data_IF_345619840614
#
_entry.id   IF_345619840614
#
_cell.length_a   1.000
_cell.length_b   1.000
_cell.length_c   1.000
_cell.angle_alpha   90.00
_cell.angle_beta   90.00
_cell.angle_gamma   90.00
#
_symmetry.space_group_name_H-M   'P 1'
#
loop_
_entity.id
_entity.type
_entity.pdbx_description
1 polymer ?
#
# COMPACT_ATOMS: atom_id res chain seq x y z
N UNK A 1 37.02 -6.72 24.09
CA UNK A 1 35.24 -6.87 24.57
C UNK A 1 34.57 -5.98 23.45
N UNK A 2 33.93 -6.88 22.63
CA UNK A 2 32.82 -6.13 22.11
C UNK A 2 31.96 -6.42 22.52
N UNK A 3 31.14 -5.37 23.19
CA UNK A 3 29.90 -5.74 23.81
C UNK A 3 28.66 -6.23 22.70
N UNK A 4 28.27 -6.80 22.89
CA UNK A 4 27.28 -7.59 22.18
C UNK A 4 25.81 -6.44 21.96
N UNK A 5 25.56 -6.23 20.58
CA UNK A 5 24.05 -5.38 20.62
C UNK A 5 23.30 -5.75 21.38
N UNK A 6 22.52 -5.16 22.35
CA UNK A 6 21.13 -5.60 23.31
C UNK A 6 20.07 -5.92 21.85
N UNK A 7 19.37 -7.47 22.41
CA UNK A 7 18.97 -7.33 21.51
C UNK A 7 17.53 -6.84 22.27
N UNK A 8 16.73 -5.82 21.54
CA UNK A 8 15.46 -5.23 21.80
C UNK A 8 14.74 -6.07 20.43
N UNK A 9 14.25 -7.05 21.01
CA UNK A 9 13.35 -7.60 21.11
C UNK A 9 12.36 -7.04 19.65
N UNK A 10 12.19 -6.29 18.47
CA UNK A 10 11.09 -5.83 18.63
C UNK A 10 9.81 -5.71 19.04
N UNK A 11 8.98 -4.44 19.32
CA UNK A 11 7.95 -4.53 19.63
C UNK A 11 6.55 -5.47 19.13
N UNK A 12 5.90 -6.40 19.45
CA UNK A 12 4.78 -6.59 18.41
C UNK A 12 4.01 -5.75 18.19
N UNK A 13 4.39 -4.22 18.57
CA UNK A 13 3.39 -3.25 17.73
C UNK A 13 4.02 -3.04 16.84
N UNK A 14 5.45 -2.70 16.83
CA UNK A 14 6.13 -2.76 15.16
C UNK A 14 5.91 -3.33 14.36
N UNK A 15 5.70 -4.66 14.38
CA UNK A 15 5.43 -5.51 13.53
C UNK A 15 3.81 -5.67 12.65
N UNK A 16 3.00 -5.23 13.68
CA UNK A 16 1.52 -5.12 13.76
C UNK A 16 1.37 -4.08 12.72
N UNK A 17 1.80 -2.81 13.05
CA UNK A 17 2.10 -1.54 12.33
C UNK A 17 2.82 -2.02 10.73
N UNK A 18 3.26 -2.21 10.46
CA UNK A 18 4.29 -2.97 9.20
C UNK A 18 3.35 -3.93 8.48
N UNK A 19 2.98 -4.69 9.11
CA UNK A 19 2.05 -5.77 8.69
C UNK A 19 0.57 -5.12 8.04
N UNK A 20 -0.08 -4.42 8.79
CA UNK A 20 -1.04 -3.72 8.24
C UNK A 20 -0.82 -2.79 7.31
N UNK A 21 0.81 -1.34 7.21
CA UNK A 21 0.58 -0.96 5.70
C UNK A 21 1.09 -1.77 4.86
N UNK A 22 1.72 -2.86 4.85
CA UNK A 22 1.64 -4.03 3.84
C UNK A 22 0.45 -3.79 3.02
N UNK A 23 -0.71 -4.77 3.93
CA UNK A 23 -2.21 -5.13 4.25
C UNK A 23 -3.09 -4.51 3.43
N UNK A 24 -2.82 -2.72 3.64
CA UNK A 24 -3.65 -1.79 3.20
C UNK A 24 -3.81 -2.10 1.62
N UNK A 25 -2.77 -1.79 0.81
CA UNK A 25 -2.68 -1.87 -0.78
C UNK A 25 -3.66 -3.49 -1.18
N UNK A 26 -3.50 -4.54 -0.44
CA UNK A 26 -4.31 -5.38 -0.74
C UNK A 26 -5.61 -5.17 -0.88
N UNK A 27 -6.38 -4.68 0.62
CA UNK A 27 -7.06 -4.18 0.83
C UNK A 27 -7.78 -3.35 0.22
N UNK A 28 -7.34 -2.08 -0.45
CA UNK A 28 -7.37 -1.22 -0.91
C UNK A 28 -8.04 -1.71 -2.80
N UNK A 29 -7.24 -3.09 -3.13
CA UNK A 29 -7.24 -3.17 -4.22
C UNK A 29 -8.13 -4.41 -4.48
N UNK A 30 -8.62 -5.07 -3.66
CA UNK A 30 -9.45 -6.41 -3.60
C UNK A 30 -11.34 -6.17 -2.87
N UNK A 31 -11.06 -5.20 -1.86
CA UNK A 31 -12.49 -4.46 -1.18
C UNK A 31 -14.02 -4.52 -1.72
N UNK A 32 -13.31 -3.23 -3.21
CA UNK A 32 -14.22 -3.45 -4.23
C UNK A 32 -14.83 -4.29 -5.60
N UNK A 33 -13.89 -5.08 -5.53
CA UNK A 33 -14.43 -6.36 -6.40
C UNK A 33 -15.93 -6.86 -6.35
N UNK A 34 -16.98 -6.85 -5.24
CA UNK A 34 -18.14 -7.33 -5.49
C UNK A 34 -18.89 -6.35 -5.84
N UNK A 35 -18.22 -4.95 -5.58
CA UNK A 35 -19.48 -3.83 -5.92
C UNK A 35 -19.07 -3.46 -7.53
N UNK A 36 -17.84 -3.92 -8.00
CA UNK A 36 -17.61 -3.59 -9.48
C UNK A 36 -19.03 -4.53 -10.17
N UNK A 37 -19.42 -5.33 -9.92
CA UNK A 37 -20.35 -6.30 -10.31
C UNK A 37 -21.69 -5.34 -10.75
N UNK A 38 -21.70 -4.37 -10.02
CA UNK A 38 -22.98 -3.48 -10.17
C UNK A 38 -22.80 -2.14 -11.38
N UNK A 39 -21.50 -1.73 -10.58
CA UNK A 39 -21.03 -0.29 -11.30
C UNK A 39 -21.74 -0.28 -12.65
N UNK A 40 -21.61 -1.98 -13.59
CA UNK A 40 -21.95 -1.45 -15.31
C UNK A 40 -23.50 -0.30 -15.31
N UNK A 41 -24.42 -1.29 -14.41
CA UNK A 41 -25.91 -0.92 -14.37
C UNK A 41 -25.82 0.38 -13.41
N UNK A 42 -25.15 0.87 -12.37
CA UNK A 42 -25.26 2.40 -11.84
C UNK A 42 -24.66 3.42 -12.39
N UNK A 43 -23.52 3.10 -13.23
CA UNK A 43 -23.36 4.33 -13.78
C UNK A 43 -23.50 4.30 -15.48
N UNK A 44 -24.50 3.23 -15.86
CA UNK A 44 -24.69 2.79 -17.47
C UNK A 44 -23.36 2.84 -18.47
N UNK A 45 -22.79 1.95 -17.81
CA UNK A 45 -21.44 1.99 -18.57
C UNK A 45 -21.37 0.52 -18.82
N UNK A 46 -20.35 -0.02 -20.07
CA UNK A 46 -20.04 -1.11 -20.15
C UNK A 46 -19.28 -1.78 -19.07
N UNK A 47 -19.09 -3.34 -19.08
CA UNK A 47 -18.38 -3.68 -18.41
C UNK A 47 -16.84 -3.48 -18.35
N UNK A 48 -16.90 -3.38 -19.75
CA UNK A 48 -15.12 -3.09 -20.05
C UNK A 48 -14.24 -2.07 -19.50
N UNK A 49 -14.82 -0.81 -19.48
CA UNK A 49 -14.92 0.49 -18.82
C UNK A 49 -14.89 -0.10 -16.84
N UNK A 50 -15.94 -0.36 -16.35
CA UNK A 50 -15.53 -0.99 -15.23
C UNK A 50 -14.59 -1.64 -14.52
N UNK A 51 -14.21 -2.57 -15.61
CA UNK A 51 -12.91 -3.39 -15.50
C UNK A 51 -11.38 -2.16 -15.27
N UNK A 52 -11.55 -1.14 -16.26
CA UNK A 52 -10.76 -0.19 -16.10
C UNK A 52 -10.01 0.66 -14.64
N UNK A 53 -11.17 0.03 -13.73
CA UNK A 53 -10.56 0.86 -12.87
C UNK A 53 -10.33 -0.01 -11.92
N UNK A 54 -10.37 -1.32 -11.83
CA UNK A 54 -9.34 -2.37 -11.22
C UNK A 54 -7.45 -2.29 -12.21
N UNK A 55 -7.98 -2.31 -13.42
CA UNK A 55 -6.67 -2.07 -13.85
C UNK A 55 -5.95 -1.16 -13.87
N UNK A 56 -6.36 -0.02 -13.98
CA UNK A 56 -5.85 1.45 -13.53
C UNK A 56 -4.99 1.13 -12.30
N UNK A 57 -5.66 0.80 -11.56
CA UNK A 57 -5.23 0.73 -10.18
C UNK A 57 -3.95 -0.96 -9.99
N UNK A 58 -4.07 -1.52 -10.61
CA UNK A 58 -3.36 -2.44 -10.85
C UNK A 58 -1.64 -1.98 -11.14
N UNK A 59 -2.08 -1.34 -12.61
CA UNK A 59 -1.13 -0.64 -13.37
C UNK A 59 -0.60 0.71 -12.50
N UNK A 60 -1.17 1.53 -11.94
CA UNK A 60 -0.77 2.65 -10.72
C UNK A 60 0.06 1.92 -9.76
N UNK A 61 -0.23 0.70 -9.06
CA UNK A 61 0.23 0.22 -7.94
C UNK A 61 1.75 -0.46 -8.19
N UNK A 62 1.45 -1.53 -9.21
CA UNK A 62 3.16 -2.24 -10.34
C UNK A 62 4.04 -1.44 -10.55
N UNK A 63 3.66 0.15 -11.37
CA UNK A 63 4.52 0.73 -11.59
C UNK A 63 4.99 1.47 -10.28
N UNK A 64 4.09 2.31 -9.37
CA UNK A 64 4.98 2.96 -8.23
C UNK A 64 5.69 2.18 -7.73
N UNK A 65 5.57 0.49 -7.28
CA UNK A 65 6.84 -0.02 -6.40
C UNK A 65 7.94 -0.04 -7.22
N UNK A 66 8.39 0.25 -8.54
CA UNK A 66 9.67 0.32 -9.10
C UNK A 66 10.34 1.56 -8.84
N UNK A 67 9.03 2.92 -8.34
CA UNK A 67 9.66 4.33 -7.80
C UNK A 67 9.97 4.26 -6.62
N UNK A 68 9.13 3.71 -5.70
CA UNK A 68 9.16 3.97 -4.28
C UNK A 68 10.86 3.00 -3.81
N UNK A 69 10.98 1.80 -4.10
CA UNK A 69 12.01 1.38 -3.78
C UNK A 69 13.17 2.75 -3.46
N UNK A 70 13.94 3.37 -4.25
CA UNK A 70 15.15 3.59 -4.56
C UNK A 70 14.26 5.51 -4.23
N UNK A 71 13.29 5.45 -4.34
CA UNK A 71 12.66 6.91 -3.56
C UNK A 71 12.93 6.93 -2.25
N UNK A 72 12.30 5.80 -1.50
CA UNK A 72 12.46 5.86 0.15
C UNK A 72 13.69 5.56 0.34
N UNK A 73 14.57 4.75 -0.14
CA UNK A 73 16.25 4.45 0.42
C UNK A 73 16.83 6.34 0.65
N UNK A 74 16.46 7.12 -0.34
CA UNK A 74 17.14 8.41 -0.80
C UNK A 74 16.22 9.41 0.17
N UNK A 75 15.08 9.30 0.20
CA UNK A 75 14.18 10.32 1.15
C UNK A 75 14.05 10.12 2.68
N UNK A 76 14.00 8.62 3.38
CA UNK A 76 13.96 8.00 3.99
C UNK A 76 12.44 7.11 3.88
N UNK A 77 12.37 5.59 5.00
CA UNK A 77 11.47 5.36 4.51
C UNK A 77 10.27 5.21 5.37
N UNK A 78 10.05 6.07 6.28
CA UNK A 78 8.95 6.90 6.64
C UNK A 78 8.40 7.56 6.06
N UNK A 79 9.17 8.87 5.42
CA UNK A 79 8.74 9.88 4.46
C UNK A 79 7.75 8.99 3.46
N UNK A 80 8.38 8.42 2.93
CA UNK A 80 7.76 8.50 1.78
C UNK A 80 6.58 7.31 1.44
N UNK A 81 6.60 6.52 2.66
CA UNK A 81 5.05 5.91 3.67
C UNK A 81 3.75 6.78 3.76
N UNK A 82 4.76 7.87 4.45
CA UNK A 82 3.70 8.55 4.51
C UNK A 82 3.09 9.45 3.28
N UNK A 83 3.85 9.70 2.35
CA UNK A 83 3.37 10.56 0.94
C UNK A 83 2.60 9.64 0.99
N UNK A 84 2.85 8.12 0.32
CA UNK A 84 2.29 7.02 -0.31
C UNK A 84 0.47 6.93 0.04
N UNK A 85 0.80 7.10 1.22
CA UNK A 85 -0.54 7.13 2.58
C UNK A 85 -1.41 8.66 2.25
N UNK A 86 -0.67 9.42 2.20
CA UNK A 86 -1.87 10.50 2.04
C UNK A 86 -2.45 10.27 0.55
N UNK A 87 -1.75 10.06 -0.45
CA UNK A 87 -2.03 9.74 -1.90
C UNK A 87 -3.08 8.75 -1.80
N UNK A 88 -3.13 7.47 -0.76
CA UNK A 88 -4.09 6.48 -0.93
C UNK A 88 -5.27 6.94 0.02
N UNK A 89 -5.38 7.98 0.74
CA UNK A 89 -6.42 8.49 0.97
C UNK A 89 -7.13 9.19 0.20
N UNK A 90 -6.17 10.34 -0.39
CA UNK A 90 -7.00 11.36 -1.32
C UNK A 90 -7.35 10.39 -2.27
N UNK A 91 -6.88 9.31 -3.56
CA UNK A 91 -7.31 8.56 -4.18
C UNK A 91 -9.06 7.95 -3.41
N UNK A 92 -8.78 7.25 -1.96
CA UNK A 92 -10.19 6.71 -1.43
C UNK A 92 -11.39 7.60 -1.42
N UNK A 93 -10.81 8.91 -0.99
CA UNK A 93 -11.58 9.96 -0.98
C UNK A 93 -12.62 10.84 -2.13
N UNK A 94 -11.54 10.68 -3.34
CA UNK A 94 -12.18 11.20 -4.19
C UNK A 94 -13.26 10.06 -4.87
N UNK A 95 -12.14 8.15 -4.75
CA UNK A 95 -13.44 7.18 -4.94
C UNK A 95 -14.52 6.97 -4.89
N UNK A 96 -14.37 7.90 -3.17
CA UNK A 96 -15.77 7.78 -2.70
C UNK A 96 -17.44 8.87 -3.15
N UNK A 97 -16.35 9.86 -3.84
CA UNK A 97 -17.72 11.10 -4.32
C UNK A 97 -17.36 11.10 -5.00
N UNK A 98 -17.02 10.28 -6.04
CA UNK A 98 -17.10 9.97 -7.76
C UNK A 98 -18.71 9.92 -8.18
N UNK A 99 -19.30 10.93 -8.88
CA UNK A 99 -20.88 10.12 -9.53
C UNK A 99 -20.75 9.87 -10.86
N UNK A 100 -19.47 8.89 -11.41
CA UNK A 100 -19.22 8.55 -13.22
C UNK A 100 -18.19 8.12 -13.03
N UNK A 101 -18.22 7.04 -13.86
CA UNK A 101 -16.89 6.28 -14.32
C UNK A 101 -15.35 6.76 -14.58
N UNK A 102 -15.34 7.71 -14.95
CA UNK A 102 -13.90 8.23 -15.49
C UNK A 102 -13.23 9.06 -14.41
N UNK A 103 -14.05 9.35 -13.64
CA UNK A 103 -13.57 10.01 -12.20
C UNK A 103 -12.84 9.18 -11.58
N UNK A 104 -14.41 8.15 -11.48
CA UNK A 104 -13.72 6.78 -10.53
C UNK A 104 -12.39 6.08 -10.99
N UNK A 105 -12.18 6.15 -12.00
CA UNK A 105 -10.81 5.42 -12.73
C UNK A 105 -10.03 6.08 -12.32
N UNK A 106 -9.98 7.51 -12.72
CA UNK A 106 -8.96 8.85 -11.95
C UNK A 106 -8.60 8.07 -10.27
N UNK A 107 -9.50 8.17 -9.83
CA UNK A 107 -9.17 8.23 -8.47
C UNK A 107 -8.93 6.54 -7.86
N UNK A 108 -9.30 5.48 -8.59
CA UNK A 108 -8.76 4.30 -8.74
C UNK A 108 -7.07 4.06 -8.84
N UNK A 109 -6.47 4.95 -9.86
CA UNK A 109 -5.48 5.27 -10.41
C UNK A 109 -4.51 5.98 -8.83
N UNK A 110 -5.18 7.19 -8.74
CA UNK A 110 -4.14 7.18 -7.46
C UNK A 110 -4.13 6.75 -6.38
N UNK A 111 -5.55 6.00 -5.87
CA UNK A 111 -5.26 5.13 -5.40
C UNK A 111 -4.03 4.07 -5.25
N UNK A 112 -4.13 3.83 -5.84
CA UNK A 112 -3.34 2.54 -6.77
C UNK A 112 -1.99 2.71 -6.34
N UNK A 113 -1.66 3.69 -6.91
CA UNK A 113 -0.73 4.69 -6.69
C UNK A 113 0.49 4.69 -5.12
N UNK A 114 -0.48 5.47 -4.42
CA UNK A 114 -0.62 5.91 -3.31
C UNK A 114 -0.70 4.60 -2.31
N UNK A 115 -0.74 2.90 -1.98
CA UNK A 115 -1.29 2.27 -1.59
C UNK A 115 -0.12 1.31 -1.80
N UNK A 116 0.92 1.62 -3.03
CA UNK A 116 2.17 0.72 -3.49
C UNK A 116 2.96 1.10 -2.37
N UNK A 117 3.50 2.10 -1.35
CA UNK A 117 4.35 2.54 -0.68
C UNK A 117 4.11 1.96 0.61
N UNK A 118 2.95 1.24 0.15
CA UNK A 118 3.05 0.10 2.06
C UNK A 118 3.50 -1.10 2.11
N UNK A 119 3.36 -1.65 0.77
CA UNK A 119 3.93 -3.07 0.01
C UNK A 119 5.93 -2.83 -0.17
N UNK A 120 6.19 -2.12 -0.55
CA UNK A 120 7.78 -1.29 -0.90
C UNK A 120 8.38 -1.24 0.22
N UNK A 121 7.82 -0.61 1.54
CA UNK A 121 8.40 0.42 1.95
C UNK A 121 8.46 -0.62 3.30
N UNK A 122 6.96 -0.90 3.51
CA UNK A 122 7.11 -2.34 4.69
C UNK A 122 8.20 -3.52 4.72
N UNK A 123 7.89 -4.24 3.35
CA UNK A 123 8.82 -4.62 3.43
C UNK A 123 10.42 -4.78 3.51
N UNK A 124 10.96 -3.51 2.72
CA UNK A 124 12.21 -2.95 3.42
C UNK A 124 12.35 -2.39 4.94
N UNK A 125 11.58 -2.23 5.06
CA UNK A 125 11.41 -2.11 7.20
C UNK A 125 11.90 -3.27 7.41
N UNK A 126 11.08 -3.87 7.12
CA UNK A 126 11.06 -5.45 7.59
C UNK A 126 12.76 -5.92 7.30
N UNK A 127 13.72 -5.83 6.36
CA UNK A 127 14.56 -6.47 5.69
C UNK A 127 15.56 -5.29 6.90
N UNK A 128 15.13 -4.53 7.00
CA UNK A 128 16.37 -3.34 7.34
C UNK A 128 16.39 -3.55 9.07
N UNK A 129 15.14 -3.75 9.85
CA UNK A 129 14.76 -3.60 11.02
C UNK A 129 15.14 -5.20 11.84
N UNK A 130 14.91 -6.39 11.03
CA UNK A 130 14.83 -7.44 11.60
C UNK A 130 16.24 -8.26 11.20
N UNK A 131 16.55 -9.71 11.99
CA UNK A 131 17.92 -10.21 11.16
C UNK A 131 17.38 -11.62 11.89
N UNK A 132 18.06 -12.29 10.81
CA UNK A 132 18.22 -13.97 11.56
C UNK A 132 16.78 -14.52 11.69
N UNK A 133 16.17 -15.04 12.31
CA UNK A 133 15.23 -15.89 12.54
C UNK A 133 14.04 -15.04 12.83
N UNK A 134 14.10 -14.05 13.75
CA UNK A 134 13.10 -13.17 13.29
C UNK A 134 12.56 -12.61 12.58
N UNK A 135 13.64 -12.22 11.55
CA UNK A 135 13.11 -11.88 10.07
C UNK A 135 12.10 -12.84 9.23
N UNK A 136 12.14 -14.03 9.13
CA UNK A 136 11.82 -15.44 8.82
C UNK A 136 10.58 -15.39 9.32
N UNK A 137 10.85 -14.81 10.69
CA UNK A 137 9.07 -14.96 11.23
C UNK A 137 8.41 -13.92 10.75
N UNK A 138 8.68 -12.71 10.65
CA UNK A 138 7.87 -11.48 9.83
C UNK A 138 7.50 -12.05 8.50
N UNK A 139 8.48 -12.31 7.74
CA UNK A 139 8.58 -12.88 6.70
C UNK A 139 7.27 -13.65 6.31
N UNK A 140 6.89 -14.77 7.01
CA UNK A 140 6.35 -15.75 7.14
C UNK A 140 4.62 -14.86 7.43
N UNK A 141 4.69 -14.00 8.75
CA UNK A 141 3.34 -13.17 8.57
C UNK A 141 2.78 -12.23 7.53
N UNK A 142 3.87 -11.62 6.88
CA UNK A 142 3.50 -11.01 5.61
C UNK A 142 3.19 -12.18 4.50
N UNK A 143 3.24 -13.15 4.35
CA UNK A 143 2.35 -14.35 3.28
C UNK A 143 1.49 -14.92 4.11
N UNK A 144 1.09 -14.94 5.16
CA UNK A 144 -0.12 -15.49 6.07
C UNK A 144 -1.19 -14.04 5.21
N UNK A 145 -0.15 -12.85 5.61
CA UNK A 145 -1.84 -11.48 4.98
C UNK A 145 -1.70 -11.20 3.60
N UNK A 146 -0.46 -11.58 2.47
CA UNK A 146 -0.75 -11.56 1.55
C UNK A 146 -1.77 -12.80 1.24
N UNK A 147 -1.87 -14.06 1.42
CA UNK A 147 -3.07 -14.99 1.16
C UNK A 147 -4.68 -14.75 1.98
N UNK A 148 -4.55 -14.18 3.14
CA UNK A 148 -5.64 -14.39 3.80
C UNK A 148 -6.41 -13.05 3.54
N UNK A 149 -5.78 -11.74 3.02
CA UNK A 149 -6.21 -10.42 3.12
C UNK A 149 -6.91 -10.71 2.11
N UNK A 150 -6.51 -10.75 0.98
CA UNK A 150 -7.64 -10.23 -0.61
C UNK A 150 -9.38 -11.45 -0.27
N UNK A 151 -9.25 -12.48 0.44
CA UNK A 151 -10.68 -13.28 0.72
C UNK A 151 -11.30 -12.54 1.65
N UNK A 152 -10.55 -11.92 2.91
CA UNK A 152 -11.17 -11.68 3.79
C UNK A 152 -11.89 -9.93 3.37
N UNK A 153 -10.81 -9.20 2.76
CA UNK A 153 -11.50 -7.79 1.80
C UNK A 153 -12.78 -8.32 1.06
N UNK A 154 -12.56 -8.91 0.22
CA UNK A 154 -13.96 -9.26 -0.75
C UNK A 154 -15.07 -9.31 0.25
N UNK A 155 -15.03 -10.19 0.78
CA UNK A 155 -16.16 -10.62 2.23
C UNK A 155 -16.67 -9.13 2.84
N UNK A 156 -15.75 -8.75 3.44
CA UNK A 156 -16.42 -7.49 4.33
C UNK A 156 -16.62 -6.28 2.78
N UNK A 157 -16.35 -6.41 1.87
CA UNK A 157 -16.49 -5.28 0.89
C UNK A 157 -17.98 -5.56 0.22
N UNK A 158 -17.93 -6.79 0.20
CA UNK A 158 -19.51 -7.03 -0.13
C UNK A 158 -20.71 -6.88 1.28
N UNK A 159 -20.01 -7.20 2.31
CA UNK A 159 -20.78 -7.25 3.03
C UNK A 159 -21.16 -5.28 3.25
N UNK A 160 -20.36 -4.86 3.27
CA UNK A 160 -20.08 -2.54 3.56
C UNK A 160 -21.24 -2.45 2.47
N UNK A 161 -21.13 -2.97 1.03
CA UNK A 161 -22.08 -2.91 -0.61
C UNK A 161 -23.53 -2.87 0.05
N UNK A 162 -23.41 -3.83 0.33
CA UNK A 162 -25.17 -4.94 0.70
C UNK A 162 -25.67 -3.34 1.62
N UNK A 163 -25.18 -3.12 3.03
CA UNK A 163 -25.51 -2.18 4.09
C UNK A 163 -26.01 -1.09 3.85
N UNK A 164 -24.42 -0.51 3.06
CA UNK A 164 -24.02 0.91 3.20
C UNK A 164 -23.75 1.12 1.61
N UNK A 165 -23.75 0.86 0.88
CA UNK A 165 -23.33 0.72 -1.26
C UNK A 165 -22.04 0.89 -1.01
N UNK A 166 -21.98 0.75 -2.17
CA UNK A 166 -20.60 0.86 -2.66
C UNK A 166 -19.11 1.74 -2.06
N UNK A 167 -19.90 3.28 -1.89
CA UNK A 167 -19.17 3.79 -1.57
C UNK A 167 -18.52 3.81 -0.58
N UNK A 168 -19.24 2.94 0.66
CA UNK A 168 -18.64 2.83 2.30
C UNK A 168 -17.31 2.03 1.86
N UNK A 169 -16.99 0.97 1.13
CA UNK A 169 -15.91 0.70 1.01
C UNK A 169 -14.76 1.53 0.95
N UNK A 170 -14.64 2.73 0.30
CA UNK A 170 -13.97 3.79 -0.07
C UNK A 170 -13.78 4.40 1.39
N UNK A 171 -14.55 4.52 1.84
CA UNK A 171 -15.01 5.45 2.96
C UNK A 171 -14.08 5.00 4.13
N UNK A 172 -14.38 3.35 4.32
CA UNK A 172 -13.35 2.43 5.07
C UNK A 172 -12.19 2.26 4.79
N UNK A 173 -11.69 2.66 3.66
CA UNK A 173 -10.19 2.65 2.89
C UNK A 173 -9.60 4.18 3.02
N UNK A 174 -10.70 4.72 3.30
CA UNK A 174 -9.85 6.38 4.06
C UNK A 174 -9.93 6.58 5.56
N UNK A 175 -10.66 5.77 5.97
CA UNK A 175 -10.24 6.08 7.64
C UNK A 175 -9.15 4.87 8.08
N UNK A 176 -9.34 3.69 7.57
CA UNK A 176 -7.72 2.77 7.40
C UNK A 176 -6.30 3.90 7.58
N UNK A 177 -6.76 4.26 6.13
CA UNK A 177 -5.44 5.60 5.93
C UNK A 177 -5.07 6.26 6.10
N UNK A 178 -6.32 7.37 7.25
CA UNK A 178 -5.68 8.02 8.74
C UNK A 178 -4.90 7.23 9.79
N UNK A 179 -5.55 6.16 10.25
CA UNK A 179 -5.12 5.51 11.20
C UNK A 179 -4.01 4.86 10.70
N UNK A 180 -3.30 4.26 10.14
CA UNK A 180 -2.09 3.72 9.00
C UNK A 180 -1.40 4.90 9.28
N UNK A 181 -1.45 6.35 8.94
CA UNK A 181 -0.92 7.52 8.63
C UNK A 181 -0.77 7.94 10.13
N UNK A 182 -1.43 7.60 11.07
CA UNK A 182 -1.41 8.26 12.57
C UNK A 182 -0.37 7.18 13.31
N UNK A 183 -0.09 6.08 12.76
CA UNK A 183 0.47 4.87 13.45
C UNK A 183 1.82 4.82 12.55
N UNK A 184 1.94 5.39 11.65
CA UNK A 184 3.05 5.23 10.79
C UNK A 184 4.13 6.35 11.44
N UNK A 185 3.33 7.67 11.34
CA UNK A 185 3.95 8.95 12.36
C UNK A 185 4.96 8.53 13.52
N UNK A 186 3.48 7.81 14.68
CA UNK A 186 4.25 7.77 15.90
C UNK A 186 4.95 6.42 16.10
N UNK A 187 4.97 5.26 15.53
CA UNK A 187 5.36 4.47 15.86
C UNK A 187 6.42 3.40 14.66
N UNK A 188 6.50 4.39 13.80
CA UNK A 188 8.00 3.95 12.80
C UNK A 188 9.28 4.43 13.06
N UNK A 189 10.11 4.25 12.87
CA UNK A 189 11.77 4.69 13.28
C UNK A 189 11.73 5.29 12.00
N UNK A 190 11.93 7.20 12.37
CA UNK A 190 13.03 7.52 11.12
C UNK A 190 13.95 7.15 11.01
N UNK A 191 14.56 6.72 9.96
CA UNK A 191 15.77 5.85 9.41
C UNK A 191 16.45 7.37 9.25
N UNK A 192 17.10 7.72 9.49
CA UNK A 192 18.31 8.70 8.52
C UNK A 192 19.15 8.28 7.21
N UNK A 193 19.00 9.09 6.61
CA UNK A 193 19.30 9.40 5.13
C UNK A 193 20.27 8.57 4.95
N UNK A 194 20.28 7.06 4.08
CA UNK A 194 21.28 6.78 3.66
C UNK A 194 22.08 7.62 2.56
N UNK A 195 23.66 7.66 3.21
CA UNK A 195 24.00 8.98 2.14
C UNK A 195 24.40 8.15 0.85
N UNK A 196 23.72 8.00 -0.39
CA UNK A 196 23.57 7.73 -1.13
C UNK A 196 24.43 9.01 -2.26
N UNK A 197 25.60 9.02 -2.56
CA UNK A 197 26.32 9.97 -3.72
C UNK A 197 25.46 10.53 -5.21
N UNK A 198 25.40 11.94 -5.31
CA UNK A 198 24.07 12.21 -5.76
C UNK A 198 24.36 12.12 -7.32
N UNK A 199 25.70 11.41 -8.07
CA UNK A 199 25.47 11.60 -9.45
C UNK A 199 25.14 10.56 -10.12
N UNK A 200 24.75 9.51 -9.92
CA UNK A 200 24.46 8.35 -11.04
C UNK A 200 23.06 7.75 -10.80
N UNK A 201 22.40 8.58 -9.97
CA UNK A 201 20.89 7.39 -9.35
C UNK A 201 19.92 6.90 -10.67
N UNK A 202 19.68 7.74 -11.63
CA UNK A 202 19.03 7.45 -12.65
C UNK A 202 19.77 6.70 -13.74
N UNK A 203 20.99 6.58 -13.88
CA UNK A 203 21.90 5.86 -14.62
C UNK A 203 21.71 4.04 -13.99
N UNK A 204 21.62 4.03 -12.90
CA UNK A 204 21.79 2.85 -11.79
C UNK A 204 20.41 2.21 -12.22
N UNK A 205 19.48 2.98 -11.77
CA UNK A 205 17.95 2.70 -12.21
C UNK A 205 18.28 2.31 -13.18
N UNK A 206 18.22 2.73 -14.29
CA UNK A 206 18.49 2.42 -15.73
C UNK A 206 19.17 1.09 -16.12
N UNK A 207 20.48 0.82 -15.93
CA UNK A 207 21.26 0.07 -15.79
C UNK A 207 20.88 -1.48 -15.22
N UNK A 208 20.22 -1.33 -14.10
CA UNK A 208 19.50 -2.67 -12.94
C UNK A 208 18.16 -2.76 -13.77
N UNK A 209 17.61 -2.46 -14.40
CA UNK A 209 16.49 -2.84 -14.88
C UNK A 209 17.27 -3.35 -16.57
N UNK A 210 17.84 -2.95 -17.00
CA UNK A 210 18.31 -3.10 -18.28
C UNK A 210 19.19 -4.07 -18.16
N UNK A 211 19.94 -4.97 -17.44
CA UNK A 211 20.76 -5.85 -17.13
C UNK A 211 19.84 -6.88 -16.18
N UNK A 212 18.66 -7.38 -16.35
CA UNK A 212 17.73 -8.29 -15.99
C UNK A 212 16.52 -8.49 -17.42
#
# INVERSE_FOLDING_TARGET
MRRAPLSHRPSGWLVANLLAQIAFGLLAMTICLPSMQEWGHIFSVEQSQVQLTFSGFVMAYGGMQLVYGPLSDRHGRRAILLVGLTLGLAGSILAASMGDMQGLVLARVLQGAGSAAGMVVGRSMVQDLFQGPERTQVMALIGMVLGLCPPLATVLGGQLHVLFGWQANFWVMSALAVVLWAAAWRGLPSQGRAAVSDSHWLRSMVSAYVLL
#
